data_IF_393794207268
#
_entry.id   IF_393794207268
#
_cell.length_a   1.000
_cell.length_b   1.000
_cell.length_c   1.000
_cell.angle_alpha   90.00
_cell.angle_beta   90.00
_cell.angle_gamma   90.00
#
_symmetry.space_group_name_H-M   'P 1'
#
loop_
_entity.id
_entity.type
_entity.pdbx_description
1 polymer ?
#
# COMPACT_ATOMS: atom_id res chain seq x y z
N UNK A 1 -31.73 -76.96 -5.46
CA UNK A 1 -30.21 -76.08 -5.13
C UNK A 1 -30.38 -74.54 -6.17
N UNK A 2 -30.82 -73.30 -5.37
CA UNK A 2 -31.19 -72.11 -6.09
C UNK A 2 -30.42 -70.84 -5.49
N UNK A 3 -28.87 -71.13 -6.52
CA UNK A 3 -27.86 -69.99 -5.65
C UNK A 3 -29.00 -68.26 -6.25
N UNK A 4 -29.46 -67.52 -5.22
CA UNK A 4 -29.51 -66.31 -5.34
C UNK A 4 -28.25 -65.45 -5.60
N UNK A 5 -27.98 -64.70 -6.38
CA UNK A 5 -26.51 -64.04 -6.59
C UNK A 5 -27.56 -62.21 -6.02
N UNK A 6 -26.74 -61.50 -5.21
CA UNK A 6 -27.14 -60.59 -4.22
C UNK A 6 -26.28 -59.73 -5.19
N UNK A 7 -26.87 -58.52 -5.99
CA UNK A 7 -26.28 -57.44 -6.57
C UNK A 7 -26.32 -56.09 -5.85
N UNK A 8 -25.34 -56.33 -5.00
CA UNK A 8 -24.96 -54.63 -4.05
C UNK A 8 -24.43 -53.72 -5.40
N UNK A 9 -25.58 -53.07 -5.38
CA UNK A 9 -25.50 -51.04 -5.84
C UNK A 9 -24.97 -50.35 -5.07
N UNK A 10 -23.93 -49.73 -5.32
CA UNK A 10 -22.98 -49.04 -4.48
C UNK A 10 -23.60 -47.73 -5.52
N UNK A 11 -24.01 -46.72 -4.51
CA UNK A 11 -24.73 -45.43 -4.91
C UNK A 11 -23.43 -44.36 -4.85
N UNK A 12 -22.81 -44.32 -6.04
CA UNK A 12 -21.78 -43.01 -5.26
C UNK A 12 -22.42 -41.94 -5.69
N UNK A 13 -23.08 -41.06 -4.46
CA UNK A 13 -23.18 -39.63 -4.06
C UNK A 13 -22.03 -39.04 -4.94
N UNK A 14 -22.09 -38.33 -5.78
CA UNK A 14 -21.76 -37.37 -6.46
C UNK A 14 -21.88 -36.22 -5.98
N UNK A 15 -21.53 -35.80 -4.54
CA UNK A 15 -21.47 -33.97 -3.82
C UNK A 15 -21.49 -33.12 -5.18
N UNK A 16 -22.34 -32.94 -5.83
CA UNK A 16 -22.09 -31.26 -6.51
C UNK A 16 -21.98 -30.42 -5.73
N UNK A 17 -21.15 -29.67 -5.10
CA UNK A 17 -21.27 -28.55 -4.37
C UNK A 17 -21.29 -27.72 -5.67
N UNK A 18 -22.42 -26.82 -5.36
CA UNK A 18 -23.30 -26.24 -6.12
C UNK A 18 -22.47 -24.52 -5.49
N UNK A 19 -21.11 -24.19 -6.42
CA UNK A 19 -20.47 -22.76 -6.04
C UNK A 19 -21.36 -21.66 -6.30
N UNK A 20 -21.37 -20.97 -4.90
CA UNK A 20 -22.81 -19.77 -4.64
C UNK A 20 -22.15 -18.73 -6.41
N UNK A 21 -22.73 -18.01 -6.26
CA UNK A 21 -22.37 -16.98 -7.32
C UNK A 21 -20.91 -16.37 -7.39
N UNK A 22 -20.34 -15.68 -8.35
CA UNK A 22 -18.49 -15.11 -8.11
C UNK A 22 -19.20 -13.90 -7.29
N UNK A 23 -18.21 -13.19 -6.43
CA UNK A 23 -18.48 -12.37 -5.74
C UNK A 23 -17.36 -11.45 -6.45
N UNK A 24 -17.80 -10.63 -7.20
CA UNK A 24 -17.30 -9.66 -8.10
C UNK A 24 -16.44 -8.44 -7.38
N UNK A 25 -14.69 -8.26 -7.24
CA UNK A 25 -14.10 -7.30 -6.80
C UNK A 25 -13.06 -6.31 -7.76
N UNK A 26 -13.45 -5.43 -8.06
CA UNK A 26 -12.48 -4.22 -8.39
C UNK A 26 -11.47 -3.78 -8.02
N UNK A 27 -10.59 -4.04 -9.00
CA UNK A 27 -9.21 -3.70 -8.41
C UNK A 27 -8.38 -2.25 -9.78
N UNK A 28 -8.51 -1.44 -8.80
CA UNK A 28 -8.34 -0.21 -9.88
C UNK A 28 -6.60 0.46 -9.39
N UNK A 29 -5.96 0.14 -10.04
CA UNK A 29 -4.36 0.21 -10.28
C UNK A 29 -3.34 0.99 -10.90
N UNK A 30 -2.48 1.34 -10.72
CA UNK A 30 -1.74 1.86 -12.00
C UNK A 30 -0.84 1.00 -12.33
N UNK A 31 -1.06 -0.18 -13.50
CA UNK A 31 -0.36 -1.41 -14.11
C UNK A 31 0.59 -0.35 -15.24
N UNK A 32 0.44 0.37 -15.36
CA UNK A 32 1.37 1.09 -16.40
C UNK A 32 2.02 2.68 -15.99
N UNK A 33 2.96 3.03 -16.66
CA UNK A 33 3.44 4.53 -16.46
C UNK A 33 4.18 4.62 -15.50
N UNK A 34 4.54 6.18 -14.61
CA UNK A 34 5.69 6.02 -13.67
C UNK A 34 5.55 5.37 -12.52
N UNK A 35 3.82 5.15 -12.38
CA UNK A 35 3.72 3.99 -10.65
C UNK A 35 3.23 2.55 -11.16
N UNK A 36 3.62 2.79 -11.71
CA UNK A 36 3.76 0.84 -12.46
C UNK A 36 3.83 0.10 -11.51
N UNK A 37 5.01 0.79 -11.25
CA UNK A 37 6.00 -0.22 -9.53
C UNK A 37 5.53 -0.21 -8.83
N UNK A 38 4.48 0.02 -8.47
CA UNK A 38 3.94 0.11 -7.15
C UNK A 38 2.26 -1.04 -7.24
N UNK A 39 1.51 0.04 -8.68
CA UNK A 39 0.46 -0.77 -8.75
C UNK A 39 0.42 -2.35 -9.49
N UNK A 40 1.58 -3.45 -9.97
CA UNK A 40 1.87 -3.97 -10.18
C UNK A 40 2.10 -5.31 -8.74
N UNK A 41 2.77 -4.23 -8.40
CA UNK A 41 3.07 -4.95 -6.99
C UNK A 41 1.56 -5.24 -5.90
N UNK A 42 0.38 -4.01 -6.36
CA UNK A 42 -0.56 -4.56 -5.84
C UNK A 42 -1.27 -5.44 -5.85
N UNK A 43 -1.38 -5.69 -7.46
CA UNK A 43 -2.27 -6.16 -7.84
C UNK A 43 -2.19 -7.75 -7.71
N UNK A 44 -0.06 -8.00 -7.98
CA UNK A 44 -0.16 -9.53 -7.75
C UNK A 44 -0.30 -10.03 -6.08
N UNK A 45 -0.34 -8.96 -5.28
CA UNK A 45 -0.36 -9.41 -3.51
C UNK A 45 -2.07 -9.86 -3.83
N UNK A 46 -2.99 -8.89 -4.31
CA UNK A 46 -4.66 -9.16 -3.90
C UNK A 46 -4.29 -10.40 -4.86
N UNK A 47 -4.16 -10.60 -6.54
CA UNK A 47 -4.36 -11.87 -7.09
C UNK A 47 -3.70 -12.95 -6.57
N UNK A 48 -2.43 -13.29 -5.32
CA UNK A 48 -2.05 -14.37 -5.18
C UNK A 48 -2.86 -14.66 -3.72
N UNK A 49 -3.57 -13.62 -2.95
CA UNK A 49 -4.48 -13.78 -1.89
C UNK A 49 -5.91 -14.23 -2.48
N UNK A 50 -6.09 -14.06 -3.39
CA UNK A 50 -7.47 -14.31 -4.42
C UNK A 50 -7.65 -15.91 -4.40
N UNK A 51 -6.68 -16.36 -4.67
CA UNK A 51 -6.02 -17.55 -5.40
C UNK A 51 -5.79 -18.34 -4.46
N UNK A 52 -5.23 -18.13 -3.23
CA UNK A 52 -5.21 -19.22 -2.26
C UNK A 52 -6.61 -19.60 -1.60
N UNK A 53 -7.29 -17.96 -1.48
CA UNK A 53 -8.66 -17.98 -0.75
C UNK A 53 -9.87 -18.90 -1.75
N UNK A 54 -9.99 -18.97 -3.06
CA UNK A 54 -10.39 -19.99 -3.89
C UNK A 54 -10.00 -20.84 -4.34
N UNK A 55 -8.82 -21.75 -3.24
CA UNK A 55 -8.54 -22.63 -3.71
C UNK A 55 -8.74 -23.07 -2.29
N UNK A 56 -8.83 -22.46 -1.46
CA UNK A 56 -9.49 -22.74 0.06
C UNK A 56 -10.60 -23.35 -0.26
N UNK A 57 -11.73 -23.12 -1.37
CA UNK A 57 -13.39 -22.96 -1.43
C UNK A 57 -14.40 -21.62 -1.57
N UNK A 58 -12.80 -20.71 -1.76
CA UNK A 58 -13.60 -19.27 -1.65
C UNK A 58 -14.38 -18.60 -0.08
N UNK A 59 -15.15 -17.80 -0.68
CA UNK A 59 -15.58 -17.15 0.87
C UNK A 59 -17.48 -17.53 0.90
N UNK A 60 -17.66 -18.61 2.12
CA UNK A 60 -18.88 -19.03 2.21
C UNK A 60 -19.34 -19.68 0.92
N UNK A 61 -18.68 -20.16 0.05
CA UNK A 61 -18.67 -21.05 -1.47
C UNK A 61 -18.54 -20.52 -2.35
N UNK A 62 -18.21 -19.18 -2.35
CA UNK A 62 -18.19 -18.26 -3.44
C UNK A 62 -17.14 -17.65 -3.77
N UNK A 63 -16.28 -17.79 -4.99
CA UNK A 63 -15.32 -17.57 -5.32
C UNK A 63 -15.08 -16.34 -5.35
N UNK A 64 -13.99 -15.26 -5.21
CA UNK A 64 -14.02 -14.30 -5.40
C UNK A 64 -13.23 -14.26 -6.59
N UNK A 65 -13.87 -13.00 -7.99
CA UNK A 65 -13.81 -12.86 -9.02
C UNK A 65 -12.82 -11.26 -9.24
N UNK A 66 -11.58 -11.11 -9.75
CA UNK A 66 -10.93 -10.01 -9.81
C UNK A 66 -11.50 -8.95 -11.09
N UNK A 67 -12.03 -7.89 -11.03
CA UNK A 67 -12.17 -7.04 -12.65
C UNK A 67 -10.85 -6.17 -12.16
N UNK A 68 -9.79 -6.14 -12.89
CA UNK A 68 -8.50 -5.72 -13.10
C UNK A 68 -8.59 -4.69 -13.95
N UNK A 69 -8.19 -3.07 -13.95
CA UNK A 69 -8.30 -2.34 -14.36
C UNK A 69 -7.49 -1.32 -14.28
N UNK A 70 -6.70 -0.89 -15.41
CA UNK A 70 -5.06 0.68 -15.48
C UNK A 70 -5.79 1.35 -15.43
N UNK A 71 -5.37 2.19 -13.93
CA UNK A 71 -5.39 3.68 -13.80
C UNK A 71 -4.33 4.69 -14.27
N UNK A 72 -3.27 4.03 -14.61
CA UNK A 72 -2.20 4.42 -15.05
C UNK A 72 -1.35 5.21 -14.20
N UNK A 73 -1.94 5.73 -12.92
CA UNK A 73 -1.34 6.83 -11.71
C UNK A 73 -2.04 7.98 -12.15
N UNK A 74 -2.92 7.96 -13.40
CA UNK A 74 -3.56 9.61 -13.74
C UNK A 74 -5.26 9.54 -13.01
N UNK A 75 -4.98 10.83 -12.62
CA UNK A 75 -6.49 11.43 -11.56
C UNK A 75 -7.66 10.85 -12.95
N UNK A 76 -7.84 11.21 -13.91
CA UNK A 76 -8.52 11.22 -14.89
C UNK A 76 -8.96 10.03 -15.25
N UNK A 77 -8.19 9.06 -15.38
CA UNK A 77 -8.21 7.52 -15.58
C UNK A 77 -8.42 6.51 -14.08
N UNK A 78 -8.32 7.34 -13.01
CA UNK A 78 -8.55 6.84 -11.47
C UNK A 78 -10.61 7.04 -11.42
N UNK A 79 -10.87 8.16 -12.04
CA UNK A 79 -12.07 8.51 -11.99
C UNK A 79 -13.03 7.56 -13.35
N UNK A 80 -12.21 7.41 -14.34
CA UNK A 80 -12.98 6.76 -15.37
C UNK A 80 -12.96 5.20 -15.10
N UNK A 81 -12.37 4.84 -14.35
CA UNK A 81 -12.28 3.45 -14.07
C UNK A 81 -12.69 2.90 -12.44
N UNK A 82 -13.21 3.88 -11.83
CA UNK A 82 -13.84 3.81 -10.72
C UNK A 82 -15.76 3.85 -11.02
N UNK A 83 -15.82 4.61 -11.99
CA UNK A 83 -17.12 4.56 -12.29
C UNK A 83 -17.06 3.49 -13.05
N UNK A 84 -16.74 3.09 -14.26
CA UNK A 84 -16.59 1.33 -15.07
C UNK A 84 -16.72 -0.07 -13.65
N UNK A 85 -15.75 0.07 -12.89
CA UNK A 85 -16.34 -0.99 -12.30
C UNK A 85 -17.42 -0.70 -11.14
N UNK A 86 -17.55 0.27 -10.42
CA UNK A 86 -18.86 0.81 -10.16
C UNK A 86 -19.96 0.44 -10.69
N UNK A 87 -20.67 1.16 -12.21
CA UNK A 87 -21.76 1.07 -12.44
C UNK A 87 -21.94 0.19 -13.31
N UNK A 88 -21.11 -0.56 -14.44
CA UNK A 88 -20.66 -1.28 -15.55
C UNK A 88 -20.50 -2.45 -14.96
N UNK A 89 -19.45 -3.00 -14.13
CA UNK A 89 -19.23 -4.27 -13.74
C UNK A 89 -20.03 -4.44 -12.40
N UNK A 90 -20.39 -3.43 -12.02
CA UNK A 90 -21.35 -3.76 -10.74
C UNK A 90 -20.28 -4.45 -9.42
N UNK A 91 -19.10 -4.44 -9.18
CA UNK A 91 -18.27 -4.83 -8.06
C UNK A 91 -19.10 -4.44 -6.68
N UNK A 92 -18.58 -5.41 -5.76
CA UNK A 92 -19.36 -5.58 -4.56
C UNK A 92 -18.30 -4.43 -3.69
N UNK A 93 -16.94 -4.35 -4.23
CA UNK A 93 -15.87 -3.21 -3.55
C UNK A 93 -14.95 -2.88 -4.10
N UNK A 94 -13.98 -2.29 -4.53
CA UNK A 94 -12.21 -1.66 -4.71
C UNK A 94 -11.58 -1.63 -4.59
N UNK A 95 -10.27 -2.26 -5.01
CA UNK A 95 -8.81 -1.95 -4.21
C UNK A 95 -8.49 -1.08 -5.48
N UNK A 96 -7.84 -0.07 -4.14
CA UNK A 96 -7.06 1.14 -5.15
C UNK A 96 -7.62 2.42 -5.26
N UNK A 97 -7.61 2.78 -6.05
CA UNK A 97 -6.46 3.39 -6.91
C UNK A 97 -4.84 3.65 -5.68
N UNK A 98 -4.02 3.40 -6.67
CA UNK A 98 -2.64 3.45 -6.06
C UNK A 98 -2.06 4.28 -5.39
N UNK A 99 -2.29 5.52 -6.23
CA UNK A 99 -1.82 6.69 -5.76
C UNK A 99 -2.58 7.78 -4.96
N UNK A 100 -2.04 8.34 -3.94
CA UNK A 100 -2.78 9.31 -3.05
C UNK A 100 -3.79 10.13 -4.18
N UNK A 101 -3.59 11.03 -4.90
CA UNK A 101 -3.60 11.37 -5.96
C UNK A 101 -4.58 11.08 -6.76
N UNK A 102 -4.78 10.00 -7.04
CA UNK A 102 -5.96 8.59 -7.56
C UNK A 102 -7.02 9.02 -7.18
N UNK A 103 -6.45 8.25 -5.05
CA UNK A 103 -7.77 8.20 -4.22
C UNK A 103 -8.28 9.52 -4.00
N UNK A 104 -7.73 10.58 -3.85
CA UNK A 104 -8.72 12.25 -3.67
C UNK A 104 -9.23 12.53 -4.92
N UNK A 105 -9.06 11.64 -6.45
CA UNK A 105 -10.15 11.96 -7.43
C UNK A 105 -11.32 11.10 -7.52
N UNK A 106 -11.03 9.50 -7.60
CA UNK A 106 -11.48 8.50 -8.01
C UNK A 106 -12.58 7.88 -6.80
N UNK A 107 -12.14 8.75 -5.67
CA UNK A 107 -12.37 7.86 -3.97
C UNK A 107 -13.82 9.03 -4.11
N UNK A 108 -14.16 9.88 -4.49
CA UNK A 108 -15.79 10.07 -4.39
C UNK A 108 -16.47 9.41 -5.20
N UNK A 109 -16.54 8.91 -6.36
CA UNK A 109 -17.11 8.34 -7.06
C UNK A 109 -17.59 7.46 -6.30
N UNK A 110 -16.47 5.81 -5.85
CA UNK A 110 -16.97 4.87 -5.04
C UNK A 110 -18.02 5.30 -3.49
N UNK A 111 -17.16 6.24 -2.96
CA UNK A 111 -17.73 6.64 -1.82
C UNK A 111 -19.56 7.31 -2.15
N UNK A 112 -19.53 8.36 -2.92
CA UNK A 112 -20.90 8.29 -3.21
C UNK A 112 -21.96 7.27 -4.04
N UNK A 113 -21.42 6.05 -4.56
CA UNK A 113 -22.20 5.24 -5.14
C UNK A 113 -21.94 4.26 -3.65
N UNK A 114 -21.37 4.22 -2.92
CA UNK A 114 -21.45 3.40 -1.37
C UNK A 114 -20.95 1.88 -1.37
N UNK A 115 -19.46 2.54 -2.24
CA UNK A 115 -18.67 0.99 -2.54
C UNK A 115 -17.66 1.28 -2.08
N UNK A 116 -17.25 0.20 -1.39
CA UNK A 116 -15.94 0.20 -0.13
C UNK A 116 -14.72 0.66 -1.38
N UNK A 117 -14.08 2.21 -1.34
CA UNK A 117 -12.86 1.70 -2.20
C UNK A 117 -11.57 1.29 -0.75
N UNK A 118 -10.77 0.72 -0.87
CA UNK A 118 -9.83 -0.27 -0.12
C UNK A 118 -8.53 0.30 -0.33
N UNK A 119 -7.32 1.71 -0.23
CA UNK A 119 -6.23 1.55 -0.31
C UNK A 119 -5.42 0.61 0.34
N UNK A 120 -4.60 0.41 -0.75
CA UNK A 120 -3.25 -0.65 0.33
C UNK A 120 -1.94 0.20 0.00
N UNK A 121 -1.67 1.17 -0.55
CA UNK A 121 -0.80 1.78 -1.42
C UNK A 121 -0.65 3.23 -0.54
N UNK A 122 -2.05 4.17 -0.68
CA UNK A 122 -2.12 5.45 -0.71
C UNK A 122 -1.84 5.69 0.75
N UNK A 123 -1.15 6.78 1.16
CA UNK A 123 -0.69 7.16 2.51
C UNK A 123 -1.02 8.45 2.93
N UNK A 124 -1.46 9.77 1.89
CA UNK A 124 -1.52 10.81 2.10
C UNK A 124 -2.42 10.89 3.19
N UNK A 125 -2.63 12.30 4.13
CA UNK A 125 -3.69 12.68 5.28
C UNK A 125 -4.52 13.25 4.35
N UNK A 126 -5.51 12.94 4.63
CA UNK A 126 -7.49 13.35 4.42
C UNK A 126 -7.87 12.65 3.51
N UNK A 127 -7.12 11.37 2.92
CA UNK A 127 -7.64 10.21 2.10
C UNK A 127 -9.13 9.77 2.83
N UNK A 128 -9.25 9.24 3.55
CA UNK A 128 -10.20 8.59 4.93
C UNK A 128 -11.37 9.59 4.87
N UNK A 129 -11.29 11.05 4.81
CA UNK A 129 -12.20 12.06 5.32
C UNK A 129 -12.91 12.54 3.56
N UNK A 130 -12.43 11.49 2.94
CA UNK A 130 -13.57 11.14 1.49
C UNK A 130 -14.84 11.07 2.06
N UNK A 131 -15.14 9.97 2.99
CA UNK A 131 -16.18 9.52 3.48
C UNK A 131 -16.03 8.21 3.81
N UNK A 132 -17.32 8.05 4.68
CA UNK A 132 -17.30 6.54 5.12
C UNK A 132 -17.09 5.42 4.55
N UNK A 133 -17.11 4.66 2.89
CA UNK A 133 -16.62 3.91 2.40
C UNK A 133 -15.52 3.50 2.12
N UNK A 134 -14.48 4.95 2.46
CA UNK A 134 -13.05 4.63 2.21
C UNK A 134 -12.46 4.07 3.26
N UNK A 135 -11.70 3.18 2.78
CA UNK A 135 -10.87 2.56 3.91
C UNK A 135 -9.38 2.17 3.34
N UNK A 136 -8.68 1.68 4.03
CA UNK A 136 -6.75 1.51 3.95
C UNK A 136 -6.35 0.78 4.89
N UNK A 137 -5.38 -0.12 4.37
CA UNK A 137 -4.45 -0.98 5.33
C UNK A 137 -3.26 -0.71 5.33
N UNK A 138 -2.88 0.70 4.45
CA UNK A 138 -1.78 1.55 4.39
C UNK A 138 -1.34 2.39 5.49
N UNK A 139 -0.16 2.27 6.24
CA UNK A 139 0.34 3.03 7.17
C UNK A 139 0.25 4.22 6.75
N UNK A 140 -0.08 5.30 7.43
CA UNK A 140 -0.14 7.10 7.10
C UNK A 140 1.32 7.35 7.45
N UNK A 141 1.91 8.11 6.44
CA UNK A 141 3.09 8.81 6.78
C UNK A 141 3.19 9.69 7.98
N UNK A 142 2.13 9.88 8.84
CA UNK A 142 2.32 10.56 10.23
C UNK A 142 2.40 9.62 10.97
N UNK A 143 2.25 8.18 10.82
CA UNK A 143 2.44 7.12 12.15
C UNK A 143 3.98 7.01 11.46
N UNK A 144 4.73 6.90 10.73
CA UNK A 144 5.94 6.13 10.20
C UNK A 144 7.22 7.18 10.35
N UNK A 145 7.00 8.42 9.77
CA UNK A 145 7.95 9.78 9.58
C UNK A 145 8.64 9.88 10.58
N UNK A 146 7.42 10.26 11.36
CA UNK A 146 8.44 10.96 13.31
C UNK A 146 8.66 9.73 13.66
N UNK A 147 9.09 8.47 13.61
CA UNK A 147 10.17 7.70 14.40
C UNK A 147 10.90 7.61 13.39
N UNK A 148 10.84 7.65 12.14
CA UNK A 148 12.24 7.25 10.95
C UNK A 148 13.01 8.75 10.72
N UNK A 149 12.60 9.92 11.04
CA UNK A 149 13.26 10.63 11.83
C UNK A 149 14.33 10.21 12.91
N UNK A 150 13.41 10.62 13.82
CA UNK A 150 14.01 9.78 15.24
C UNK A 150 15.25 8.85 15.49
N UNK A 151 15.01 8.04 14.28
CA UNK A 151 16.13 6.72 14.43
C UNK A 151 16.93 7.51 13.80
N UNK A 152 16.84 8.06 12.82
CA UNK A 152 18.13 8.54 12.07
C UNK A 152 18.70 9.28 12.77
N UNK A 153 18.37 10.36 13.09
CA UNK A 153 18.49 11.52 13.76
C UNK A 153 19.62 10.78 15.01
N UNK A 154 19.27 9.81 15.94
CA UNK A 154 19.93 9.29 16.83
C UNK A 154 21.06 8.57 16.38
N UNK A 155 21.25 7.51 15.13
CA UNK A 155 22.21 6.83 14.76
C UNK A 155 23.06 7.94 14.23
N UNK A 156 22.92 9.09 13.32
CA UNK A 156 23.61 9.56 12.97
C UNK A 156 24.66 10.98 13.74
N UNK A 157 23.30 11.40 14.63
CA UNK A 157 23.99 12.33 15.33
C UNK A 157 23.31 13.75 14.81
N UNK A 158 22.36 14.02 13.64
CA UNK A 158 21.59 14.85 12.92
C UNK A 158 21.16 15.60 13.91
N UNK A 159 22.42 17.16 13.41
CA UNK A 159 22.02 18.26 14.25
C UNK A 159 20.87 19.00 12.84
N UNK A 160 20.89 19.56 11.90
CA UNK A 160 20.26 20.17 10.72
C UNK A 160 20.11 19.07 9.75
N UNK A 161 19.09 19.22 8.64
CA UNK A 161 19.13 18.83 7.38
C UNK A 161 18.30 19.67 6.41
N UNK A 162 18.42 18.92 4.77
CA UNK A 162 17.94 19.96 3.94
C UNK A 162 16.36 19.01 3.77
N UNK A 163 15.65 19.70 3.00
CA UNK A 163 14.40 18.90 2.68
C UNK A 163 14.13 19.36 0.83
N UNK A 164 13.46 18.00 0.81
CA UNK A 164 13.32 17.93 -0.83
C UNK A 164 11.63 16.98 -1.28
N UNK A 165 10.79 17.81 -2.11
CA UNK A 165 9.74 17.28 -2.17
C UNK A 165 9.19 17.59 -3.35
N UNK A 166 8.20 16.68 -4.35
CA UNK A 166 7.65 16.90 -5.16
C UNK A 166 5.99 17.95 -4.80
N UNK A 167 6.16 18.84 -5.43
CA UNK A 167 5.38 20.50 -4.86
C UNK A 167 3.29 20.41 -6.09
N UNK A 168 3.46 18.82 -6.20
CA UNK A 168 2.24 18.68 -7.47
C UNK A 168 2.04 17.39 -7.00
N UNK A 169 2.33 17.09 -6.08
CA UNK A 169 1.44 15.87 -4.96
C UNK A 169 1.24 15.27 -4.81
N UNK A 170 -0.42 14.86 -4.32
CA UNK A 170 -0.51 15.03 -3.07
C UNK A 170 -0.04 13.89 -1.63
N UNK A 171 0.72 13.05 -2.05
CA UNK A 171 1.28 11.78 -1.31
C UNK A 171 2.54 12.70 -1.32
N UNK A 172 3.60 13.14 -1.88
CA UNK A 172 4.53 13.88 -1.42
C UNK A 172 4.64 15.53 -0.92
N UNK A 173 3.74 16.00 -0.91
CA UNK A 173 3.25 17.42 -0.58
C UNK A 173 2.80 16.66 1.28
N UNK A 174 1.83 16.06 1.42
CA UNK A 174 1.42 15.13 2.96
C UNK A 174 2.78 14.86 3.68
N UNK A 175 3.56 13.98 2.40
CA UNK A 175 5.06 13.52 3.30
C UNK A 175 5.52 15.18 3.48
N UNK A 176 6.17 16.00 2.87
CA UNK A 176 6.78 17.05 3.54
C UNK A 176 6.25 17.85 4.54
N UNK A 177 4.53 18.00 5.01
CA UNK A 177 3.91 18.15 6.23
C UNK A 177 4.09 17.76 7.43
N UNK A 178 4.25 16.29 7.28
CA UNK A 178 4.56 15.42 8.55
C UNK A 178 6.36 15.55 8.65
N UNK A 179 6.76 15.40 7.29
CA UNK A 179 8.51 15.63 7.87
C UNK A 179 8.34 17.29 8.60
N UNK A 180 8.27 17.83 7.94
CA UNK A 180 8.37 18.87 8.67
C UNK A 180 7.77 19.48 9.76
N UNK A 181 6.60 18.85 10.48
CA UNK A 181 6.24 19.05 11.71
C UNK A 181 6.92 17.71 12.34
N UNK A 182 7.58 16.92 12.59
CA UNK A 182 8.41 16.02 13.24
C UNK A 182 10.03 16.83 13.10
N UNK A 183 10.44 17.34 12.43
CA UNK A 183 11.82 17.95 12.30
C UNK A 183 11.90 18.94 13.80
N UNK A 184 10.30 20.19 13.52
CA UNK A 184 10.21 21.03 14.42
C UNK A 184 9.98 20.40 15.76
N UNK A 185 9.27 19.20 16.05
CA UNK A 185 8.78 18.44 17.39
C UNK A 185 10.21 18.20 17.68
N UNK A 186 11.37 17.91 17.08
CA UNK A 186 12.31 17.06 17.38
C UNK A 186 13.41 17.95 17.48
N UNK A 187 13.01 19.68 17.27
CA UNK A 187 14.06 21.12 16.91
C UNK A 187 15.53 20.64 15.81
N UNK A 188 14.89 20.32 14.67
CA UNK A 188 15.36 19.47 14.08
C UNK A 188 15.77 20.93 12.92
N UNK A 189 16.30 21.76 12.88
CA UNK A 189 16.30 22.86 11.88
C UNK A 189 16.62 22.64 10.53
N UNK A 190 15.79 22.96 9.33
CA UNK A 190 15.64 23.21 7.96
C UNK A 190 16.89 23.73 7.65
N UNK A 191 17.70 23.86 6.75
CA UNK A 191 19.06 24.99 6.29
C UNK A 191 18.21 24.89 4.53
N UNK A 192 17.22 24.12 4.10
CA UNK A 192 16.58 24.59 3.03
C UNK A 192 15.74 23.54 2.42
N UNK A 193 14.48 24.33 2.20
CA UNK A 193 13.53 23.19 1.20
C UNK A 193 13.51 23.71 -0.32
N UNK A 194 13.72 22.26 -1.36
CA UNK A 194 13.50 22.57 -2.57
C UNK A 194 12.05 21.64 -2.59
N UNK A 195 11.93 21.88 -3.72
CA UNK A 195 10.77 21.09 -4.95
C UNK A 195 10.81 20.84 -6.06
N UNK A 196 10.54 19.85 -6.50
CA UNK A 196 10.47 19.99 -8.19
C UNK A 196 9.12 18.80 -8.26
N UNK A 197 8.94 18.91 -10.09
CA UNK A 197 7.29 18.85 -10.37
C UNK A 197 7.75 17.38 -10.43
N UNK A 198 6.40 16.13 -10.62
CA UNK A 198 6.43 14.67 -10.90
C UNK A 198 7.45 14.69 -12.40
N UNK A 199 7.61 13.71 -11.96
CA UNK A 199 8.47 13.26 -13.25
C UNK A 199 9.85 14.31 -14.17
N UNK A 200 10.23 15.47 -13.31
CA UNK A 200 11.81 16.03 -13.44
C UNK A 200 12.65 14.77 -13.28
N UNK A 201 13.37 14.47 -14.30
CA UNK A 201 14.78 13.80 -13.77
C UNK A 201 16.21 14.52 -13.84
N UNK A 202 16.14 15.81 -13.36
CA UNK A 202 17.25 16.51 -13.05
C UNK A 202 16.91 17.36 -11.99
N UNK A 203 17.44 17.37 -10.94
CA UNK A 203 17.58 18.02 -9.30
C UNK A 203 18.90 18.59 -9.02
N UNK A 204 19.90 19.03 -10.00
CA UNK A 204 21.42 19.54 -9.97
C UNK A 204 20.94 20.74 -9.54
N UNK A 205 20.06 21.70 -9.51
CA UNK A 205 19.94 23.28 -9.11
C UNK A 205 19.24 22.96 -7.68
N UNK A 206 18.69 22.28 -7.60
CA UNK A 206 18.13 21.40 -5.93
C UNK A 206 19.31 21.62 -5.38
N UNK A 207 19.80 20.09 -5.85
CA UNK A 207 20.90 19.61 -5.20
C UNK A 207 22.63 20.76 -4.46
N UNK A 208 22.31 21.51 -5.52
CA UNK A 208 23.51 22.54 -5.43
C UNK A 208 23.01 23.43 -4.47
N UNK A 209 21.67 24.06 -4.31
CA UNK A 209 21.26 24.98 -2.96
C UNK A 209 21.56 24.12 -1.70
N UNK A 210 21.27 22.74 -1.63
CA UNK A 210 21.26 21.80 -0.94
C UNK A 210 22.53 21.27 -0.14
N UNK A 211 23.25 21.57 -0.97
CA UNK A 211 25.24 21.16 -0.95
C UNK A 211 25.48 22.41 -0.30
N UNK A 212 25.04 24.23 -0.37
CA UNK A 212 25.65 25.22 0.14
C UNK A 212 25.03 24.92 1.55
N UNK A 213 23.45 24.81 1.45
CA UNK A 213 23.50 24.37 3.02
C UNK A 213 24.01 23.31 4.42
N UNK A 214 25.15 22.67 3.59
CA UNK A 214 25.55 21.71 4.28
C UNK A 214 25.24 20.70 5.55
N UNK A 215 24.07 19.98 4.85
CA UNK A 215 23.01 19.07 5.90
C UNK A 215 23.53 18.14 6.50
N UNK A 216 23.12 18.00 7.70
CA UNK A 216 24.02 16.03 7.88
C UNK A 216 23.71 15.30 7.45
N UNK A 217 22.23 15.13 7.23
CA UNK A 217 20.82 14.47 6.07
C UNK A 217 20.10 15.38 5.09
N UNK A 218 19.66 14.55 4.46
CA UNK A 218 18.66 14.82 3.39
C UNK A 218 17.03 14.04 3.57
N UNK A 219 16.16 15.00 4.02
CA UNK A 219 14.92 14.26 4.03
C UNK A 219 14.22 14.44 2.27
N UNK A 220 13.84 13.32 1.83
CA UNK A 220 13.38 13.39 0.95
C UNK A 220 11.60 12.91 0.94
N UNK A 221 10.93 13.59 0.39
CA UNK A 221 9.31 13.28 0.41
C UNK A 221 9.10 12.75 -1.02
N UNK A 222 9.53 11.77 -1.45
CA UNK A 222 9.32 11.31 -2.78
C UNK A 222 9.54 9.90 -3.29
N UNK A 223 8.44 9.96 -4.71
CA UNK A 223 8.26 9.11 -5.27
C UNK A 223 9.87 7.94 -5.65
N UNK A 224 9.48 6.67 -5.41
CA UNK A 224 11.01 5.75 -6.18
C UNK A 224 12.22 6.31 -7.07
N UNK A 225 11.64 6.31 -8.37
CA UNK A 225 12.17 7.27 -9.67
C UNK A 225 12.35 8.51 -9.52
N UNK A 226 11.94 9.49 -8.76
CA UNK A 226 12.89 10.63 -8.61
C UNK A 226 13.88 11.13 -7.26
N UNK A 227 13.56 9.60 -6.36
CA UNK A 227 14.07 9.68 -4.86
C UNK A 227 15.73 9.33 -5.22
N UNK A 228 15.19 8.37 -6.27
CA UNK A 228 17.02 7.29 -6.59
C UNK A 228 17.48 8.18 -7.76
N UNK A 229 17.12 9.19 -8.70
CA UNK A 229 17.65 10.43 -9.20
C UNK A 229 18.75 11.12 -8.42
N UNK A 230 17.31 11.48 -7.96
CA UNK A 230 18.52 12.98 -6.70
C UNK A 230 19.15 12.48 -5.83
N UNK A 231 19.68 10.68 -5.16
CA UNK A 231 20.55 10.36 -4.80
C UNK A 231 21.52 10.08 -5.58
N UNK A 232 21.13 9.88 -7.13
CA UNK A 232 22.42 9.28 -7.81
C UNK A 232 23.06 10.95 -7.95
N UNK A 233 22.52 11.54 -8.55
CA UNK A 233 22.83 13.12 -8.50
C UNK A 233 24.02 14.01 -7.76
N UNK A 234 22.83 13.95 -6.22
CA UNK A 234 23.50 14.29 -5.20
C UNK A 234 24.94 13.54 -4.91
N UNK A 235 25.37 12.18 -4.85
CA UNK A 235 26.24 11.70 -5.00
C UNK A 235 27.84 12.11 -6.16
N UNK A 236 27.32 12.31 -7.28
CA UNK A 236 27.83 12.98 -8.51
C UNK A 236 28.31 14.24 -7.96
N UNK A 237 27.35 14.96 -7.38
CA UNK A 237 27.43 16.47 -6.59
C UNK A 237 28.91 16.37 -5.67
N UNK A 238 29.50 15.56 -5.19
CA UNK A 238 30.18 14.76 -3.73
C UNK A 238 28.77 15.04 -2.26
N UNK A 239 27.79 14.88 -2.61
CA UNK A 239 27.16 15.40 -1.19
C UNK A 239 26.92 13.77 -0.67
N UNK A 240 27.69 13.86 0.90
CA UNK A 240 27.55 12.54 1.38
C UNK A 240 26.44 12.29 2.02
N UNK A 241 25.46 13.05 2.35
CA UNK A 241 24.59 13.22 3.80
C UNK A 241 23.58 12.08 3.37
N UNK A 242 23.28 11.16 4.79
CA UNK A 242 22.41 10.07 4.09
C UNK A 242 21.45 10.83 3.83
N UNK A 243 19.97 9.94 3.13
CA UNK A 243 18.68 10.50 3.37
C UNK A 243 18.17 9.82 4.33
N UNK A 244 16.37 10.64 4.33
CA UNK A 244 15.90 9.92 5.10
C UNK A 244 14.74 9.69 4.44
N UNK A 245 13.64 8.88 4.13
CA UNK A 245 12.70 8.92 2.97
C UNK A 245 11.32 8.23 3.84
N UNK A 246 10.13 7.86 3.06
CA UNK A 246 9.40 7.12 3.84
C UNK A 246 8.53 5.86 2.47
N UNK A 247 7.14 5.90 2.84
CA UNK A 247 6.36 4.83 1.74
C UNK A 247 6.90 4.03 0.24
N UNK A 248 6.95 5.95 -0.14
CA UNK A 248 7.27 5.65 -1.43
C UNK A 248 8.85 4.85 -2.17
N UNK A 249 9.53 5.06 -0.93
CA UNK A 249 11.21 4.15 -1.46
C UNK A 249 11.24 2.70 -1.49
N UNK A 250 9.94 2.33 -0.61
CA UNK A 250 9.97 0.59 -0.66
C UNK A 250 9.70 0.16 -1.99
N UNK A 251 10.19 0.27 -3.18
CA UNK A 251 10.09 -0.19 -4.47
C UNK A 251 11.75 -0.58 -4.39
N UNK A 252 11.80 -1.55 -5.27
CA UNK A 252 12.99 -2.31 -6.14
C UNK A 252 13.48 -1.03 -7.24
N UNK A 253 12.51 -0.49 -7.75
CA UNK A 253 13.13 0.84 -8.48
C UNK A 253 14.39 1.52 -8.01
N UNK A 254 13.98 1.38 -6.71
CA UNK A 254 14.99 2.46 -6.11
C UNK A 254 16.53 2.05 -6.31
N UNK A 255 17.19 0.84 -5.96
CA UNK A 255 17.90 0.51 -6.35
C UNK A 255 18.35 0.16 -7.64
N UNK A 256 17.70 -0.12 -8.59
CA UNK A 256 17.57 -0.47 -10.18
C UNK A 256 18.51 0.88 -10.56
N UNK A 257 17.83 2.50 -10.00
CA UNK A 257 18.66 3.37 -10.56
C UNK A 257 19.38 4.45 -9.87
N UNK A 258 19.12 3.92 -8.74
CA UNK A 258 20.55 4.18 -7.29
C UNK A 258 21.45 3.73 -7.43
N UNK A 259 21.54 2.56 -7.51
CA UNK A 259 22.79 1.45 -7.41
C UNK A 259 22.89 1.88 -5.34
N UNK A 260 24.72 1.73 -5.53
CA UNK A 260 25.05 2.45 -4.33
C UNK A 260 24.80 3.69 -3.63
N UNK A 261 24.27 4.95 -4.27
CA UNK A 261 23.96 5.83 -3.85
C UNK A 261 23.11 6.30 -2.95
N UNK A 262 21.89 5.16 -2.48
CA UNK A 262 21.41 5.50 -0.99
C UNK A 262 21.85 4.27 0.02
N UNK A 263 23.01 4.04 0.07
CA UNK A 263 23.52 3.61 0.95
C UNK A 263 23.62 4.48 1.70
N UNK A 264 23.17 3.77 3.84
CA UNK A 264 23.11 4.50 4.49
C UNK A 264 21.54 5.24 4.81
N UNK A 265 20.24 5.23 3.85
CA UNK A 265 19.31 5.98 3.84
C UNK A 265 18.48 4.91 4.72
N UNK A 266 17.75 5.87 5.54
CA UNK A 266 16.98 5.18 6.48
C UNK A 266 15.21 5.09 5.83
N UNK A 267 14.74 4.57 5.69
CA UNK A 267 12.98 4.45 5.29
C UNK A 267 12.09 3.92 5.78
N UNK A 268 11.09 4.49 6.58
CA UNK A 268 9.75 3.92 6.51
C UNK A 268 9.10 2.77 6.27
N UNK A 269 8.43 1.70 6.78
CA UNK A 269 8.08 0.84 5.84
C UNK A 269 7.09 0.37 6.91
N UNK A 270 5.82 -0.29 6.49
CA UNK A 270 4.79 -1.15 7.03
C UNK A 270 5.36 -1.93 7.21
N UNK A 271 6.32 -3.14 6.32
CA UNK A 271 6.48 -4.60 6.19
C UNK A 271 7.79 -4.41 6.25
N UNK A 272 8.45 -5.88 6.38
CA UNK A 272 9.47 -6.19 6.65
C UNK A 272 9.84 -7.87 6.31
N UNK A 273 10.39 -7.90 4.70
CA UNK A 273 10.29 -8.93 4.33
C UNK A 273 11.36 -9.97 5.26
N UNK A 274 12.28 -9.89 5.78
CA UNK A 274 12.91 -10.87 6.94
C UNK A 274 11.82 -10.72 8.27
N UNK A 275 11.06 -10.35 8.43
CA UNK A 275 10.19 -10.75 9.99
C UNK A 275 9.76 -12.17 9.95
N UNK A 276 10.31 -12.54 11.40
CA UNK A 276 9.95 -14.04 11.18
C UNK A 276 8.58 -14.89 11.77
N UNK A 277 7.47 -13.79 11.47
CA UNK A 277 6.42 -14.11 11.88
C UNK A 277 5.85 -15.07 10.88
N UNK A 278 5.16 -16.18 10.95
CA UNK A 278 4.78 -17.41 10.25
C UNK A 278 3.91 -16.76 9.26
N UNK A 279 2.98 -16.45 9.28
CA UNK A 279 2.22 -15.22 8.08
C UNK A 279 3.14 -14.73 7.42
N UNK A 280 3.86 -13.96 7.21
CA UNK A 280 5.35 -13.25 6.42
C UNK A 280 5.40 -14.56 5.94
N UNK A 281 6.13 -15.22 6.75
CA UNK A 281 6.92 -16.52 5.69
C UNK A 281 6.62 -17.09 5.04
N UNK A 282 4.96 -17.44 5.22
CA UNK A 282 4.25 -18.40 4.08
C UNK A 282 3.98 -17.20 2.99
N UNK A 283 3.53 -15.96 3.27
CA UNK A 283 3.48 -15.03 1.72
C UNK A 283 4.94 -14.92 1.50
N UNK A 284 6.13 -15.03 1.63
CA UNK A 284 7.26 -14.74 1.11
C UNK A 284 7.16 -15.27 0.23
N UNK A 285 7.64 -16.80 1.13
CA UNK A 285 7.54 -18.17 0.07
C UNK A 285 6.72 -17.92 -0.97
N UNK A 286 5.45 -17.99 -0.98
CA UNK A 286 4.29 -18.44 -1.95
C UNK A 286 4.48 -17.28 -3.12
N UNK A 287 4.70 -16.25 -2.47
CA UNK A 287 4.70 -14.69 -3.74
C UNK A 287 6.44 -15.22 -4.74
N UNK A 288 7.29 -15.40 -3.97
CA UNK A 288 8.43 -16.00 -4.53
C UNK A 288 8.06 -17.11 -5.78
N UNK A 289 7.39 -17.91 -5.10
CA UNK A 289 6.97 -19.21 -5.97
C UNK A 289 6.34 -18.57 -7.04
N UNK A 290 5.52 -17.91 -7.12
CA UNK A 290 4.68 -18.17 -8.37
C UNK A 290 4.71 -16.74 -8.99
N UNK A 291 5.68 -15.73 -8.64
CA UNK A 291 6.24 -14.67 -9.49
C UNK A 291 7.43 -14.57 -9.92
N UNK A 292 8.58 -15.61 -9.36
CA UNK A 292 9.85 -16.02 -9.46
C UNK A 292 10.84 -14.33 -9.16
N UNK A 293 10.49 -13.80 -8.00
CA UNK A 293 10.69 -12.38 -7.74
C UNK A 293 10.40 -12.07 -5.78
N UNK A 294 11.14 -11.32 -5.29
CA UNK A 294 11.10 -10.61 -3.84
C UNK A 294 9.56 -9.91 -4.16
N UNK A 295 9.16 -9.97 -2.76
CA UNK A 295 7.58 -9.45 -2.81
C UNK A 295 8.21 -8.49 -2.11
N UNK A 296 7.29 -7.27 -1.81
CA UNK A 296 7.71 -6.12 -1.65
C UNK A 296 6.33 -5.10 -0.36
N UNK A 297 6.30 -3.94 0.14
CA UNK A 297 5.77 -3.44 1.18
C UNK A 297 4.52 -3.87 0.24
N UNK A 298 4.16 -2.98 -0.76
CA UNK A 298 2.97 -2.71 -1.30
C UNK A 298 2.39 -4.15 -1.72
N UNK A 299 2.97 -5.25 -2.04
CA UNK A 299 2.01 -6.48 -2.45
C UNK A 299 1.77 -7.28 -1.04
N UNK A 300 2.51 -7.14 0.05
CA UNK A 300 2.22 -7.74 1.45
C UNK A 300 1.05 -7.27 2.13
N UNK A 301 0.99 -5.92 1.95
CA UNK A 301 -0.14 -5.12 2.06
C UNK A 301 -1.71 -5.55 1.38
N UNK A 302 -1.33 -5.72 0.06
CA UNK A 302 -2.06 -5.91 -1.04
C UNK A 302 -2.92 -7.57 -0.27
N UNK A 303 -1.78 -8.20 -0.19
CA UNK A 303 -2.31 -10.13 -0.01
C UNK A 303 -3.16 -9.27 1.52
N UNK A 304 -2.67 -8.88 2.78
CA UNK A 304 -3.32 -8.74 3.50
C UNK A 304 -4.61 -8.08 3.16
N UNK A 305 -4.75 -7.29 2.56
CA UNK A 305 -6.28 -6.52 2.27
C UNK A 305 -6.98 -7.68 2.01
N UNK A 306 -6.65 -8.44 0.71
CA UNK A 306 -7.93 -9.18 0.23
C UNK A 306 -8.25 -10.29 1.69
N UNK A 307 -7.00 -10.54 2.60
CA UNK A 307 -7.45 -11.38 3.27
C UNK A 307 -8.31 -11.17 4.57
N UNK A 308 -8.63 -8.92 4.90
CA UNK A 308 -9.20 -8.48 5.32
C UNK A 308 -10.37 -8.72 4.61
N UNK A 309 -10.30 -8.34 3.58
CA UNK A 309 -11.94 -8.30 2.81
C UNK A 309 -12.31 -9.64 3.26
N UNK A 310 -11.97 -11.10 2.75
CA UNK A 310 -12.52 -12.22 2.88
C UNK A 310 -12.89 -12.68 4.29
N UNK A 311 -12.63 -12.07 5.08
CA UNK A 311 -12.60 -11.81 6.88
C UNK A 311 -13.79 -11.30 7.13
N UNK A 312 -14.23 -10.10 6.42
CA UNK A 312 -15.12 -9.52 6.57
C UNK A 312 -16.62 -10.19 5.95
N UNK A 313 -16.15 -10.43 4.59
CA UNK A 313 -17.30 -11.32 3.77
C UNK A 313 -17.39 -12.52 4.44
N UNK A 314 -16.80 -13.49 5.03
CA UNK A 314 -17.45 -14.43 5.62
C UNK A 314 -18.56 -14.37 6.74
N UNK A 315 -18.67 -13.24 7.80
CA UNK A 315 -19.34 -12.80 8.46
C UNK A 315 -20.24 -12.01 7.93
N UNK A 316 -20.79 -12.05 6.51
CA UNK A 316 -21.57 -11.58 6.16
C UNK A 316 -22.61 -12.29 5.10
N UNK A 317 -23.88 -12.17 5.33
CA UNK A 317 -24.60 -13.49 4.40
C UNK A 317 -24.93 -12.77 2.93
N UNK A 318 -24.78 -12.55 2.17
CA UNK A 318 -24.96 -12.13 0.66
C UNK A 318 -26.42 -12.43 0.68
N UNK A 319 -27.22 -11.21 -0.31
CA UNK A 319 -28.31 -11.38 -0.58
C UNK A 319 -28.69 -11.80 -1.95
N UNK A 320 -27.69 -11.25 -2.57
CA UNK A 320 -28.38 -10.80 -3.97
C UNK A 320 -28.14 -9.22 -4.80
N UNK A 321 -28.98 -8.66 -3.25
CA UNK A 321 -29.18 -6.87 -3.80
C UNK A 321 -27.74 -6.46 -3.27
N UNK A 322 -26.91 -5.73 -4.46
CA UNK A 322 -25.80 -5.26 -4.65
C UNK A 322 -25.70 -4.09 -3.68
N UNK A 323 -26.76 -3.68 -3.45
CA UNK A 323 -26.42 -1.93 -2.51
C UNK A 323 -26.59 -2.89 -0.94
N UNK A 324 -27.51 -3.71 -0.69
CA UNK A 324 -27.47 -3.91 0.67
C UNK A 324 -25.96 -4.56 1.06
N UNK A 325 -25.96 -5.80 0.11
CA UNK A 325 -24.45 -6.29 0.00
C UNK A 325 -23.39 -5.18 0.46
N UNK A 326 -23.16 -4.50 -0.33
CA UNK A 326 -22.48 -3.69 -0.15
C UNK A 326 -22.44 -2.75 1.11
N UNK A 327 -23.63 -2.36 1.74
CA UNK A 327 -23.72 -1.86 2.73
C UNK A 327 -23.40 -2.63 3.73
N UNK A 328 -23.60 -3.87 3.96
CA UNK A 328 -23.19 -4.73 4.85
C UNK A 328 -21.49 -5.43 4.66
N UNK A 329 -21.01 -5.62 3.85
CA UNK A 329 -19.81 -5.29 3.88
C UNK A 329 -18.90 -4.10 4.57
N UNK A 330 -19.50 -3.41 3.96
CA UNK A 330 -18.80 -1.97 4.65
C UNK A 330 -18.85 -1.90 6.51
N UNK A 331 -20.14 -2.64 6.57
CA UNK A 331 -20.37 -2.46 8.31
C UNK A 331 -19.23 -3.40 8.65
N UNK A 332 -19.40 -4.64 8.02
CA UNK A 332 -18.33 -5.95 8.79
C UNK A 332 -16.89 -5.31 8.66
N UNK A 333 -16.16 -4.92 7.82
CA UNK A 333 -14.83 -4.04 7.82
C UNK A 333 -14.40 -3.96 9.05
N UNK A 334 -14.73 -2.68 9.82
CA UNK A 334 -14.29 -2.38 11.03
C UNK A 334 -14.09 -2.91 11.67
N UNK A 335 -14.55 -4.08 11.84
CA UNK A 335 -14.72 -5.52 13.01
C UNK A 335 -13.72 -6.09 12.66
N UNK A 336 -12.87 -5.97 11.87
CA UNK A 336 -11.70 -7.22 11.41
C UNK A 336 -10.58 -6.88 11.64
N UNK A 337 -9.67 -7.77 12.51
CA UNK A 337 -8.64 -7.88 13.13
C UNK A 337 -7.94 -9.37 12.14
N UNK A 338 -6.43 -9.33 12.21
CA UNK A 338 -5.96 -10.15 11.61
C UNK A 338 -4.14 -10.43 12.24
N UNK A 339 -3.47 -11.26 11.76
CA UNK A 339 -2.32 -11.32 11.96
C UNK A 339 -1.92 -11.20 10.73
N UNK A 340 -1.81 -10.50 9.79
CA UNK A 340 -1.18 -11.43 8.39
C UNK A 340 0.52 -10.87 8.28
N UNK A 341 0.58 -10.65 7.03
CA UNK A 341 1.89 -10.95 6.06
C UNK A 341 2.23 -9.38 6.99
N UNK A 342 2.05 -8.32 6.95
CA UNK A 342 2.19 -7.14 7.66
C UNK A 342 2.36 -7.23 9.41
N UNK A 343 2.08 -8.20 9.65
CA UNK A 343 1.71 -8.48 11.28
C UNK A 343 0.41 -8.17 11.70
N UNK A 344 0.44 -7.67 12.99
CA UNK A 344 -1.08 -7.35 13.65
C UNK A 344 -1.32 -6.02 13.24
N UNK A 345 -2.93 -6.24 12.60
CA UNK A 345 -3.78 -5.16 12.14
C UNK A 345 -4.74 -5.20 12.85
N UNK A 346 -6.19 -4.00 12.51
CA UNK A 346 -7.34 -3.68 12.70
C UNK A 346 -6.97 -1.93 12.16
N UNK A 347 -8.55 -2.11 11.91
CA UNK A 347 -8.86 -0.76 11.77
C UNK A 347 -8.93 0.23 12.66
N UNK A 348 -8.97 1.43 12.83
CA UNK A 348 -9.47 2.78 13.56
C UNK A 348 -10.05 3.21 12.97
N UNK A 349 -10.91 4.37 13.62
CA UNK A 349 -11.95 5.68 13.04
C UNK A 349 -10.66 6.67 11.99
N UNK A 350 -11.20 7.04 11.17
CA UNK A 350 -10.77 8.32 10.80
C UNK A 350 -11.19 9.48 11.67
N UNK A 351 -10.31 10.52 11.84
CA UNK A 351 -11.02 11.58 12.56
C UNK A 351 -12.28 12.08 12.07
N UNK A 352 -12.12 12.46 10.62
CA UNK A 352 -12.77 13.06 9.85
C UNK A 352 -12.59 14.59 9.93
N UNK A 353 -13.73 15.53 8.84
CA UNK A 353 -13.06 16.74 8.72
C UNK A 353 -14.22 17.39 8.82
N UNK A 354 -14.74 18.54 9.57
CA UNK A 354 -15.86 19.13 9.84
C UNK A 354 -16.82 18.65 10.18
N UNK A 355 -16.62 17.42 10.95
CA UNK A 355 -17.79 16.96 12.19
C UNK A 355 -18.41 15.81 10.52
N UNK A 356 -17.68 15.63 9.43
CA UNK A 356 -18.29 14.36 8.65
C UNK A 356 -17.83 13.11 8.84
N UNK A 357 -18.72 12.55 8.77
CA UNK A 357 -18.50 10.91 8.44
C UNK A 357 -17.10 10.74 7.91
N UNK A 358 -16.13 9.89 8.48
CA UNK A 358 -15.08 9.41 7.87
C UNK A 358 -15.01 7.53 7.65
N UNK A 359 -14.04 7.09 7.10
CA UNK A 359 -13.88 6.53 6.82
C UNK A 359 -12.90 5.88 8.14
N UNK A 360 -11.50 4.87 7.56
CA UNK A 360 -11.13 4.11 8.18
C UNK A 360 -9.46 3.61 7.93
N UNK A 361 -9.07 4.01 8.76
CA UNK A 361 -7.67 3.99 8.59
C UNK A 361 -6.62 2.96 9.22
N UNK A 362 -5.18 2.43 8.74
CA UNK A 362 -4.70 1.19 9.79
C UNK A 362 -4.12 1.46 11.19
N UNK A 363 -4.57 0.73 12.20
CA UNK A 363 -3.64 0.43 12.98
C UNK A 363 -2.47 -0.43 13.49
N UNK A 364 -1.62 0.05 13.29
CA UNK A 364 -0.81 -0.72 12.85
C UNK A 364 0.65 0.04 13.38
N UNK A 365 2.08 -0.82 13.27
CA UNK A 365 3.02 -0.29 14.02
C UNK A 365 4.13 -0.32 12.27
N UNK A 366 4.39 0.82 12.33
CA UNK A 366 5.80 0.67 11.48
C UNK A 366 7.09 0.00 11.52
N UNK A 367 7.91 -0.33 10.72
CA UNK A 367 9.42 -0.80 10.77
C UNK A 367 10.33 0.20 10.45
N UNK A 368 11.48 0.36 10.42
CA UNK A 368 12.56 1.31 10.02
C UNK A 368 13.35 0.31 9.13
N UNK A 369 14.18 0.79 8.21
CA UNK A 369 15.40 0.28 7.46
C UNK A 369 16.37 0.92 7.41
N UNK A 370 17.46 0.52 7.21
CA UNK A 370 18.51 1.00 6.58
C UNK A 370 18.46 0.54 5.16
N UNK A 371 18.81 1.51 4.41
CA UNK A 371 19.88 0.59 3.28
C UNK A 371 21.29 0.20 3.87
N UNK A 372 21.93 -0.62 3.04
CA UNK A 372 23.28 -1.22 3.36
C UNK A 372 23.44 -2.27 2.11
N UNK A 373 24.35 -2.64 1.27
CA UNK A 373 24.48 -2.91 0.62
C UNK A 373 23.70 -3.17 -0.35
N UNK A 374 22.88 -1.99 -1.42
CA UNK A 374 21.81 -2.36 -2.03
C UNK A 374 20.87 -2.65 -1.98
N UNK A 375 20.31 -3.35 -0.38
CA UNK A 375 19.20 -3.51 0.02
C UNK A 375 18.61 -2.85 1.40
N UNK A 376 17.21 -3.28 1.90
CA UNK A 376 16.58 -2.70 2.85
C UNK A 376 16.72 -3.59 3.73
N UNK A 377 17.20 -3.26 5.00
CA UNK A 377 18.05 -4.25 6.04
C UNK A 377 17.11 -3.58 7.98
N UNK A 378 16.00 -4.84 7.89
CA UNK A 378 16.09 -3.94 9.19
C UNK A 378 16.65 -3.55 10.43
N UNK A 379 16.40 -2.52 10.49
CA UNK A 379 17.30 -1.42 11.51
C UNK A 379 17.04 -2.56 12.86
N UNK A 380 17.98 -2.51 13.81
CA UNK A 380 17.72 -3.11 15.07
C UNK A 380 18.08 -2.23 16.25
N UNK A 381 18.50 -0.53 15.65
CA UNK A 381 19.14 -0.17 16.61
C UNK A 381 20.92 -0.33 17.48
N UNK A 382 21.57 -1.55 16.85
CA UNK A 382 22.70 -1.32 16.66
C UNK A 382 23.52 -0.20 16.31
#
# INVERSE_FOLDING_TARGET
MILRRVALAIAISVSVTAYGADVKIGVAEALTGGAAQYGVAVRNGLQLAADEINAGGGVNGNKLQLIIEDEQGKKEEAINVLKKLVFQDKVLMVFGPTLSNSMFAGGPVANGAKVVAFGTSNTANGITDIGPYIFRNSVMESDVLPLTISTAARHYGIKKVAVIYGNDDAFTKSGYDVFKKALEDQKIPVTTTETYAKGDVDFKAQLTKIKGGNPDAIVCSCLAEEAANIMLQARGLGIKAPFIGGNGFNSPKLFEISKLAGEGTFVGSPWANTNPAPANQKFVAAYKQKYSSDPNQFSAQAYDAMHIAAAALKTVKLSGNLEADRQALRDALPKVAINGATGPFKFRPAAGKDGKPAGFDADQKPFIYMIQGGKFVLYSGK
#
